data_IF_192987025743
#
_entry.id   IF_192987025743
#
_cell.length_a   1.000
_cell.length_b   1.000
_cell.length_c   1.000
_cell.angle_alpha   90.00
_cell.angle_beta   90.00
_cell.angle_gamma   90.00
#
_symmetry.space_group_name_H-M   'P 1'
#
loop_
_entity.id
_entity.type
_entity.pdbx_description
1 polymer ?
#
# COMPACT_ATOMS: atom_id res chain seq x y z
N UNK A 1 27.78 -21.31 30.44
CA UNK A 1 27.00 -22.19 29.30
C UNK A 1 25.43 -22.12 29.70
N UNK A 2 24.72 -21.08 28.88
CA UNK A 2 23.32 -21.14 29.98
C UNK A 2 22.53 -20.70 27.86
N UNK A 3 21.37 -22.05 28.29
CA UNK A 3 21.01 -22.42 27.06
C UNK A 3 19.29 -22.20 27.42
N UNK A 4 18.88 -20.86 26.75
CA UNK A 4 17.72 -20.06 26.66
C UNK A 4 16.64 -20.74 25.79
N UNK A 5 15.42 -21.29 26.48
CA UNK A 5 15.06 -22.22 25.33
C UNK A 5 14.15 -21.24 24.91
N UNK A 6 13.30 -21.13 23.74
CA UNK A 6 12.43 -20.86 23.21
C UNK A 6 11.08 -21.04 23.31
N UNK A 7 10.21 -21.31 24.07
CA UNK A 7 8.95 -21.98 23.97
C UNK A 7 7.86 -21.33 23.08
N UNK A 8 7.51 -22.26 21.80
CA UNK A 8 6.53 -22.38 20.97
C UNK A 8 5.35 -22.73 21.99
N UNK A 9 4.32 -21.63 22.12
CA UNK A 9 3.01 -21.94 22.43
C UNK A 9 1.84 -22.55 21.62
N UNK A 10 1.25 -23.89 21.34
CA UNK A 10 0.14 -24.57 20.55
C UNK A 10 -0.90 -23.80 20.87
N UNK A 11 -1.64 -23.57 19.57
CA UNK A 11 -3.42 -22.92 20.17
C UNK A 11 -3.94 -24.19 20.33
N UNK A 12 -4.83 -24.13 21.12
CA UNK A 12 -5.99 -24.93 21.53
C UNK A 12 -6.82 -24.72 21.08
N UNK A 13 -8.03 -26.00 20.84
CA UNK A 13 -9.35 -25.66 19.40
C UNK A 13 -10.29 -24.86 19.67
N UNK A 14 -11.09 -24.54 19.69
CA UNK A 14 -12.32 -23.65 19.43
C UNK A 14 -13.53 -24.69 19.20
N UNK A 15 -14.64 -24.38 20.20
CA UNK A 15 -15.55 -25.36 20.36
C UNK A 15 -16.96 -24.39 19.68
N UNK A 16 -17.79 -25.25 18.70
CA UNK A 16 -18.50 -24.61 18.02
C UNK A 16 -19.74 -24.47 18.85
N UNK A 17 -20.51 -23.43 18.36
CA UNK A 17 -21.36 -23.09 18.83
C UNK A 17 -22.53 -23.32 17.22
N UNK A 18 -23.48 -23.03 18.02
CA UNK A 18 -25.01 -23.26 16.28
C UNK A 18 -25.73 -22.50 16.77
N UNK A 19 -26.33 -21.67 15.94
CA UNK A 19 -27.52 -20.54 15.55
C UNK A 19 -28.56 -21.02 14.30
N UNK A 20 -29.19 -21.42 14.81
CA UNK A 20 -30.59 -21.90 13.22
C UNK A 20 -31.14 -20.59 12.57
N UNK A 21 -31.09 -20.46 11.43
CA UNK A 21 -32.68 -20.15 10.68
C UNK A 21 -33.27 -18.94 10.69
N UNK A 22 -33.26 -18.07 10.18
CA UNK A 22 -34.81 -17.40 9.42
C UNK A 22 -34.24 -16.75 8.31
N UNK A 23 -34.98 -16.92 6.83
CA UNK A 23 -35.11 -16.57 6.05
C UNK A 23 -36.30 -15.65 5.80
N UNK A 24 -36.35 -14.16 4.83
CA UNK A 24 -37.63 -14.36 4.03
C UNK A 24 -37.35 -12.71 3.13
N UNK A 25 -37.50 -12.73 1.79
CA UNK A 25 -37.75 -11.65 1.00
C UNK A 25 -36.95 -9.76 0.74
N UNK A 26 -36.60 -10.18 -0.24
CA UNK A 26 -36.73 -9.77 -1.60
C UNK A 26 -37.43 -7.73 -1.15
N UNK A 27 -36.78 -6.96 -1.51
CA UNK A 27 -37.42 -5.48 -2.29
C UNK A 27 -36.66 -5.33 -3.27
N UNK A 28 -37.00 -5.15 -4.11
CA UNK A 28 -36.26 -4.18 -5.82
C UNK A 28 -36.66 -2.95 -5.77
N UNK A 29 -35.49 -2.16 -6.21
CA UNK A 29 -35.47 -1.07 -6.84
C UNK A 29 -34.81 -0.71 -7.58
N UNK A 30 -34.76 -0.66 -8.86
CA UNK A 30 -34.75 0.12 -9.96
C UNK A 30 -33.81 1.04 -9.97
N UNK A 31 -32.87 1.77 -10.10
CA UNK A 31 -32.28 2.68 -10.78
C UNK A 31 -31.58 3.02 -11.92
N UNK A 32 -32.49 3.58 -13.09
CA UNK A 32 -32.11 3.65 -14.54
C UNK A 32 -30.81 4.84 -14.59
N UNK A 33 -29.67 4.24 -15.32
CA UNK A 33 -28.75 4.94 -16.13
C UNK A 33 -28.67 4.69 -16.98
N UNK A 34 -28.33 5.91 -18.06
CA UNK A 34 -28.64 5.57 -19.20
C UNK A 34 -27.78 5.61 -20.06
N UNK A 35 -27.72 4.63 -20.74
CA UNK A 35 -27.06 3.97 -22.52
C UNK A 35 -27.11 5.19 -23.49
N UNK A 36 -25.97 5.74 -23.58
CA UNK A 36 -25.85 6.83 -24.19
C UNK A 36 -25.76 6.25 -25.53
N UNK A 37 -26.85 6.15 -26.83
CA UNK A 37 -26.28 5.41 -28.10
C UNK A 37 -25.47 6.08 -29.06
N UNK A 38 -24.12 5.07 -28.81
CA UNK A 38 -23.26 5.42 -30.55
C UNK A 38 -23.97 5.52 -31.41
N UNK A 39 -23.80 6.71 -32.37
CA UNK A 39 -24.49 7.29 -33.82
C UNK A 39 -23.15 6.25 -34.48
N UNK A 40 -23.55 5.74 -36.31
CA UNK A 40 -23.20 5.61 -36.84
C UNK A 40 -22.63 6.70 -37.76
N UNK A 41 -21.25 7.16 -37.71
CA UNK A 41 -20.64 8.16 -38.99
C UNK A 41 -21.15 7.72 -40.48
N UNK A 42 -22.54 7.77 -41.16
CA UNK A 42 -22.14 8.03 -42.52
C UNK A 42 -21.36 9.07 -43.52
N UNK A 43 -21.02 8.34 -44.02
CA UNK A 43 -19.42 9.23 -45.34
C UNK A 43 -20.67 9.76 -46.06
N UNK A 44 -20.45 11.18 -46.10
CA UNK A 44 -21.26 12.41 -47.43
C UNK A 44 -20.21 13.17 -47.38
N UNK A 45 -19.66 13.12 -48.87
CA UNK A 45 -18.92 14.15 -49.59
C UNK A 45 -20.10 15.99 -49.28
N UNK A 46 -19.22 16.89 -48.98
CA UNK A 46 -20.24 17.98 -49.33
C UNK A 46 -19.64 19.10 -48.85
N UNK A 47 -18.92 19.99 -49.71
CA UNK A 47 -18.37 21.26 -49.73
C UNK A 47 -18.35 22.51 -48.60
N UNK A 48 -17.36 23.09 -48.00
CA UNK A 48 -17.98 23.90 -46.96
C UNK A 48 -18.95 25.34 -46.52
N UNK A 49 -19.01 25.47 -45.07
CA UNK A 49 -19.06 26.74 -45.43
C UNK A 49 -18.84 26.69 -43.31
N UNK A 50 -17.90 27.68 -42.20
CA UNK A 50 -17.42 27.55 -41.06
C UNK A 50 -18.33 27.52 -40.22
N UNK A 51 -17.95 26.35 -39.72
CA UNK A 51 -18.45 25.99 -38.35
C UNK A 51 -18.03 26.56 -37.19
N UNK A 52 -18.17 27.83 -36.93
CA UNK A 52 -17.01 28.63 -35.81
C UNK A 52 -17.69 28.09 -34.21
N UNK A 53 -19.20 27.37 -34.49
CA UNK A 53 -19.92 26.78 -33.15
C UNK A 53 -19.76 25.52 -32.28
N UNK A 54 -18.75 24.36 -33.34
CA UNK A 54 -17.97 23.37 -32.69
C UNK A 54 -16.25 23.52 -31.91
N UNK A 55 -15.87 24.81 -32.18
CA UNK A 55 -14.95 25.18 -31.88
C UNK A 55 -14.77 25.97 -30.05
N UNK A 56 -15.75 26.73 -30.04
CA UNK A 56 -15.94 26.80 -28.52
C UNK A 56 -16.55 25.71 -27.67
N UNK A 57 -17.20 24.42 -27.80
CA UNK A 57 -17.51 23.72 -27.02
C UNK A 57 -16.28 22.54 -26.90
N UNK A 58 -15.43 22.47 -27.44
CA UNK A 58 -13.99 21.87 -27.22
C UNK A 58 -12.72 22.19 -26.50
N UNK A 59 -12.81 23.81 -26.58
CA UNK A 59 -11.80 24.45 -25.87
C UNK A 59 -12.73 24.30 -24.26
N UNK A 60 -13.78 24.86 -24.49
CA UNK A 60 -14.80 24.44 -22.69
C UNK A 60 -14.50 23.29 -21.75
N UNK A 61 -14.58 22.54 -22.39
CA UNK A 61 -14.83 21.12 -21.91
C UNK A 61 -12.90 20.80 -21.82
N UNK A 62 -12.00 21.06 -21.96
CA UNK A 62 -10.78 20.93 -22.41
C UNK A 62 -10.67 22.15 -20.62
N UNK A 63 -10.76 23.50 -20.50
CA UNK A 63 -10.62 23.97 -19.91
C UNK A 63 -11.03 23.75 -18.04
N UNK A 64 -11.87 23.82 -18.17
CA UNK A 64 -12.96 22.30 -16.89
C UNK A 64 -12.00 21.36 -16.94
N UNK A 65 -11.36 20.28 -17.35
CA UNK A 65 -10.92 19.44 -16.94
C UNK A 65 -9.20 19.77 -16.60
N UNK A 66 -8.27 20.76 -17.43
CA UNK A 66 -7.44 21.11 -16.77
C UNK A 66 -7.56 21.79 -15.52
N UNK A 67 -8.45 22.34 -14.82
CA UNK A 67 -8.97 23.12 -13.84
C UNK A 67 -9.39 21.88 -12.78
N UNK A 68 -10.54 21.13 -13.34
CA UNK A 68 -9.96 19.93 -11.79
C UNK A 68 -8.63 19.01 -12.09
N UNK A 69 -7.97 18.49 -12.85
CA UNK A 69 -6.78 17.70 -12.70
C UNK A 69 -5.80 18.74 -11.95
N UNK A 70 -5.97 20.09 -12.06
CA UNK A 70 -5.05 20.91 -11.21
C UNK A 70 -5.32 21.63 -9.56
N UNK A 71 -6.95 20.85 -9.25
CA UNK A 71 -7.21 20.91 -8.48
C UNK A 71 -7.35 20.10 -6.99
N UNK A 72 -7.17 18.79 -7.91
CA UNK A 72 -6.77 17.63 -7.49
C UNK A 72 -5.64 17.43 -7.15
N UNK A 73 -4.52 17.55 -7.80
CA UNK A 73 -2.93 17.89 -7.87
C UNK A 73 -3.14 18.71 -6.56
N UNK A 74 -3.36 19.68 -6.50
CA UNK A 74 -3.26 20.47 -5.08
C UNK A 74 -3.88 19.71 -3.45
N UNK A 75 -4.92 19.30 -4.28
CA UNK A 75 -5.80 18.71 -2.51
C UNK A 75 -5.19 17.68 -2.30
N UNK A 76 -4.17 16.75 -3.42
CA UNK A 76 -3.42 15.72 -3.30
C UNK A 76 -2.11 16.22 -2.33
N UNK A 77 -1.18 17.49 -2.94
CA UNK A 77 -0.19 17.99 -2.74
C UNK A 77 -0.03 18.33 -1.27
N UNK A 78 -1.55 18.64 -0.65
CA UNK A 78 -1.88 19.69 0.66
C UNK A 78 -2.38 18.73 1.80
N UNK A 79 -2.75 17.25 1.13
CA UNK A 79 -2.99 16.44 2.24
C UNK A 79 -1.14 15.55 2.40
N UNK A 80 -0.34 15.34 1.45
CA UNK A 80 0.68 15.06 1.70
C UNK A 80 1.40 15.75 2.73
N UNK A 81 1.65 17.57 2.36
CA UNK A 81 2.14 17.71 3.40
C UNK A 81 1.50 18.40 4.77
N UNK A 82 0.13 18.07 5.07
CA UNK A 82 -0.36 17.91 6.66
C UNK A 82 0.36 16.24 6.80
N UNK A 83 0.19 15.27 5.91
CA UNK A 83 0.55 13.90 6.41
C UNK A 83 2.38 13.67 7.28
N UNK A 84 2.97 14.56 6.15
CA UNK A 84 4.59 14.27 6.47
C UNK A 84 4.62 15.03 7.55
N UNK A 85 4.01 16.09 7.69
CA UNK A 85 4.87 16.56 9.27
C UNK A 85 4.17 16.36 9.89
N UNK A 86 2.96 15.93 10.05
CA UNK A 86 2.24 15.17 11.44
C UNK A 86 3.70 14.10 11.47
N UNK A 87 4.27 13.23 10.73
CA UNK A 87 5.07 12.34 10.79
C UNK A 87 6.80 12.86 11.91
N UNK A 88 6.98 13.85 11.21
CA UNK A 88 8.07 15.05 11.66
C UNK A 88 8.84 14.35 12.97
N UNK A 89 7.84 14.01 14.28
CA UNK A 89 8.87 13.85 15.34
C UNK A 89 7.87 12.32 15.71
N UNK A 90 7.26 11.67 15.11
CA UNK A 90 6.90 10.26 14.85
C UNK A 90 8.22 9.17 15.20
N UNK A 91 9.54 9.83 14.52
CA UNK A 91 10.48 8.74 14.06
C UNK A 91 9.92 7.47 13.55
N UNK A 92 9.55 7.88 12.26
CA UNK A 92 9.04 6.94 11.57
C UNK A 92 8.18 5.67 11.94
N UNK A 93 7.44 6.27 13.13
CA UNK A 93 6.12 5.37 14.20
C UNK A 93 6.82 4.94 14.65
N UNK A 94 8.28 4.71 15.51
CA UNK A 94 8.84 4.29 16.46
C UNK A 94 8.44 4.73 17.79
N UNK A 95 8.63 6.05 18.05
CA UNK A 95 8.10 6.80 19.39
C UNK A 95 6.67 7.62 19.35
N UNK A 96 5.85 7.27 18.43
CA UNK A 96 4.23 7.89 18.57
C UNK A 96 3.24 7.37 19.36
N UNK A 97 3.14 8.06 20.05
CA UNK A 97 1.49 7.72 21.03
C UNK A 97 0.47 6.89 19.90
N UNK A 98 -0.29 6.42 21.00
CA UNK A 98 -1.91 6.18 20.05
C UNK A 98 -2.19 7.25 19.80
N UNK A 99 -2.03 8.78 20.36
CA UNK A 99 -3.07 9.46 20.20
C UNK A 99 -2.54 9.83 18.70
N UNK A 100 -1.21 10.34 18.81
CA UNK A 100 -0.45 10.85 17.37
C UNK A 100 -0.47 9.45 16.19
N UNK A 101 -0.54 8.47 16.44
CA UNK A 101 -0.85 7.18 15.31
C UNK A 101 -2.39 7.49 15.12
N UNK A 102 -3.21 7.59 16.00
CA UNK A 102 -4.44 7.93 15.80
C UNK A 102 -4.68 8.71 14.51
N UNK A 103 -4.19 9.87 14.75
CA UNK A 103 -4.53 11.45 13.87
C UNK A 103 -3.18 11.23 13.04
N UNK A 104 -2.76 10.48 12.42
CA UNK A 104 -1.68 10.30 11.48
C UNK A 104 -2.55 9.22 10.52
N UNK A 105 -3.00 7.83 11.42
CA UNK A 105 -3.80 7.46 10.14
C UNK A 105 -5.28 8.11 9.58
N UNK A 106 -5.93 9.28 10.26
CA UNK A 106 -7.14 10.20 9.76
C UNK A 106 -6.04 10.63 8.59
N UNK A 107 -4.99 11.23 8.60
CA UNK A 107 -4.11 11.77 7.43
C UNK A 107 -3.97 10.76 6.46
N UNK A 108 -3.95 9.61 6.54
CA UNK A 108 -3.16 8.69 5.73
C UNK A 108 -5.18 8.32 4.96
N UNK A 109 -5.77 8.09 5.58
CA UNK A 109 -7.18 7.61 5.21
C UNK A 109 -7.56 8.95 4.12
N UNK A 110 -6.93 10.10 4.37
CA UNK A 110 -7.55 11.43 3.99
C UNK A 110 -6.43 11.53 2.75
N UNK A 111 -5.35 11.21 2.14
CA UNK A 111 -4.71 10.69 1.29
C UNK A 111 -4.95 9.83 0.30
N UNK A 112 -5.54 8.77 0.96
CA UNK A 112 -5.82 7.47 0.23
C UNK A 112 -7.31 7.52 -0.53
N UNK A 113 -8.10 8.52 -0.25
CA UNK A 113 -9.17 8.90 -1.13
C UNK A 113 -9.26 9.82 -1.81
N UNK A 114 -7.95 10.14 -2.19
CA UNK A 114 -7.30 11.13 -3.54
C UNK A 114 -6.64 10.65 -4.11
N UNK A 115 -6.05 8.84 -4.49
CA UNK A 115 -5.30 8.33 -4.94
C UNK A 115 -5.46 8.53 -6.29
N UNK A 116 -4.06 9.21 -7.49
CA UNK A 116 -4.71 9.65 -8.44
C UNK A 116 -4.28 8.49 -9.78
N UNK A 117 -4.25 7.05 -9.29
CA UNK A 117 -3.78 6.11 -9.90
C UNK A 117 -4.70 4.88 -9.83
N UNK A 118 -5.44 4.71 -11.12
CA UNK A 118 -6.22 3.80 -11.10
C UNK A 118 -5.33 2.81 -11.23
N UNK A 119 -5.92 1.50 -10.64
CA UNK A 119 -4.87 -0.05 -10.54
C UNK A 119 -3.77 0.30 -9.86
N UNK A 120 -3.59 0.56 -8.70
CA UNK A 120 -2.03 0.88 -8.14
C UNK A 120 -1.04 0.44 -8.12
N UNK A 121 -1.45 -0.99 -7.53
CA UNK A 121 -0.55 -2.21 -7.72
C UNK A 121 -0.01 -3.03 -8.97
N UNK A 122 -0.79 -2.51 -10.12
CA UNK A 122 -0.47 -2.78 -11.24
C UNK A 122 0.12 -1.88 -12.18
N UNK A 123 0.52 -0.73 -11.79
CA UNK A 123 0.79 0.31 -12.28
C UNK A 123 2.47 0.35 -12.21
N UNK A 124 3.09 0.77 -12.99
CA UNK A 124 4.45 0.89 -13.51
C UNK A 124 5.37 1.94 -12.36
N UNK A 125 4.34 2.33 -11.55
CA UNK A 125 4.69 3.29 -10.82
C UNK A 125 5.11 2.69 -9.33
N UNK A 126 4.76 1.24 -9.01
CA UNK A 126 5.35 0.05 -7.82
C UNK A 126 6.54 0.14 -7.99
N UNK A 127 7.34 -0.03 -9.23
CA UNK A 127 8.57 -0.50 -9.46
C UNK A 127 9.70 0.50 -8.93
N UNK A 128 10.87 -0.12 -8.56
CA UNK A 128 12.24 0.82 -7.91
C UNK A 128 12.04 0.86 -6.17
N UNK A 129 12.91 1.57 -5.90
CA UNK A 129 13.17 1.85 -4.28
C UNK A 129 12.14 2.89 -4.07
N UNK A 130 11.93 2.51 -2.83
CA UNK A 130 10.73 3.27 -1.65
C UNK A 130 11.40 3.80 -0.34
N UNK A 131 11.72 4.62 0.54
CA UNK A 131 12.29 4.51 1.69
C UNK A 131 10.90 4.45 2.30
N UNK A 132 11.15 3.93 3.51
CA UNK A 132 10.02 4.02 4.52
C UNK A 132 9.99 5.02 5.27
N UNK A 133 9.04 6.04 5.28
CA UNK A 133 9.34 7.49 6.09
C UNK A 133 8.47 6.83 7.23
N UNK A 134 7.39 6.53 7.22
CA UNK A 134 6.72 5.89 8.27
C UNK A 134 6.28 4.71 8.12
N UNK A 135 5.75 3.76 9.47
CA UNK A 135 5.16 2.27 9.44
C UNK A 135 4.98 2.02 10.81
N UNK A 136 3.79 1.51 10.72
CA UNK A 136 3.22 0.59 11.99
C UNK A 136 3.23 -0.86 12.20
N UNK A 137 4.33 -1.88 11.28
CA UNK A 137 4.73 -2.64 11.14
C UNK A 137 5.61 -3.11 12.29
N UNK A 138 5.56 -4.69 12.73
CA UNK A 138 7.14 -5.11 13.84
C UNK A 138 7.93 -4.73 12.71
N UNK A 139 8.91 -4.93 13.84
CA UNK A 139 10.38 -4.72 13.23
C UNK A 139 10.29 -6.27 12.29
N UNK A 140 11.77 -6.13 11.35
CA UNK A 140 12.67 -5.08 10.96
C UNK A 140 11.64 -4.04 10.09
N UNK A 141 10.69 -4.19 9.55
CA UNK A 141 10.04 -3.34 8.25
C UNK A 141 9.93 -1.79 9.04
N UNK A 142 9.53 -1.48 10.28
CA UNK A 142 9.85 -0.17 10.78
C UNK A 142 10.80 0.44 10.73
N UNK A 143 11.75 -0.29 10.13
CA UNK A 143 13.34 0.80 10.57
C UNK A 143 13.86 0.23 11.37
N UNK A 144 13.82 -0.62 12.67
CA UNK A 144 14.43 -1.30 14.03
C UNK A 144 14.85 -2.77 13.72
N UNK A 145 16.11 -2.98 13.86
CA UNK A 145 16.58 -4.29 14.49
C UNK A 145 17.07 -4.39 15.90
N UNK A 146 16.18 -4.80 16.54
CA UNK A 146 16.76 -5.04 18.13
C UNK A 146 16.92 -3.18 18.78
N UNK A 147 18.20 -3.12 19.11
CA UNK A 147 18.24 -1.73 19.74
C UNK A 147 18.82 -0.69 18.48
N UNK A 148 18.99 -1.07 17.49
CA UNK A 148 19.42 -0.03 16.06
C UNK A 148 18.50 0.19 15.32
N UNK A 149 18.53 1.61 15.52
CA UNK A 149 17.79 2.35 14.36
C UNK A 149 18.17 2.50 13.19
N UNK A 150 17.13 2.15 12.17
CA UNK A 150 17.77 2.97 10.59
C UNK A 150 16.73 3.22 9.43
N UNK A 151 17.53 2.71 8.65
CA UNK A 151 16.44 3.32 7.25
C UNK A 151 15.59 2.36 6.32
N UNK A 152 14.66 1.95 6.35
CA UNK A 152 14.27 0.83 5.64
C UNK A 152 13.66 1.02 4.41
N UNK A 153 13.80 0.37 3.18
CA UNK A 153 13.83 0.48 1.85
C UNK A 153 12.45 -1.01 1.82
N UNK A 154 11.96 -0.70 0.21
CA UNK A 154 11.42 -1.37 -0.33
C UNK A 154 11.70 -1.20 -1.81
N UNK A 155 12.75 -2.38 -2.30
CA UNK A 155 13.11 -2.67 -3.57
C UNK A 155 12.01 -3.64 -4.12
N UNK A 156 11.71 -3.16 -5.31
CA UNK A 156 10.80 -3.69 -6.49
C UNK A 156 11.15 -4.10 -7.55
N UNK A 157 10.99 -4.89 -8.24
CA UNK A 157 11.36 -5.36 -9.49
C UNK A 157 10.19 -5.76 -10.37
N UNK A 158 9.25 -5.06 -10.89
CA UNK A 158 8.26 -5.94 -12.10
C UNK A 158 9.00 -6.37 -12.85
N UNK A 159 9.93 -6.25 -13.83
CA UNK A 159 10.84 -7.55 -14.68
C UNK A 159 11.11 -8.65 -13.88
N UNK A 160 11.75 -8.92 -13.06
CA UNK A 160 11.85 -9.77 -12.28
C UNK A 160 10.81 -10.71 -11.51
N UNK A 161 9.78 -9.83 -10.94
CA UNK A 161 8.90 -10.05 -10.16
C UNK A 161 9.14 -10.06 -8.50
N UNK A 162 10.63 -9.26 -8.32
CA UNK A 162 11.23 -9.24 -7.02
C UNK A 162 10.64 -8.50 -6.36
N UNK A 163 10.08 -8.56 -4.91
CA UNK A 163 10.25 -7.70 -3.49
C UNK A 163 11.28 -7.76 -2.77
N UNK A 164 12.27 -6.79 -2.11
CA UNK A 164 13.10 -6.88 -1.10
C UNK A 164 12.81 -6.08 -0.24
N UNK A 165 12.53 -6.18 1.05
CA UNK A 165 12.39 -5.37 2.20
C UNK A 165 13.81 -5.24 2.54
N UNK A 166 14.15 -4.15 2.93
CA UNK A 166 16.00 -3.60 3.01
C UNK A 166 16.07 -2.76 4.39
N UNK A 167 16.93 -3.12 5.56
CA UNK A 167 16.75 -2.65 6.59
C UNK A 167 18.90 -2.16 6.29
N UNK A 168 18.69 -0.86 6.84
CA UNK A 168 20.20 -0.34 6.65
C UNK A 168 20.18 0.38 7.60
N UNK A 169 21.60 0.11 8.94
CA UNK A 169 22.01 0.76 10.04
C UNK A 169 23.02 1.65 9.66
N UNK A 170 23.07 2.97 10.34
CA UNK A 170 24.05 4.00 9.70
C UNK A 170 25.28 3.96 11.02
N UNK A 171 26.43 4.31 10.56
CA UNK A 171 27.48 4.49 9.26
C UNK A 171 27.36 3.47 8.79
N UNK A 172 27.51 3.75 7.11
CA UNK A 172 27.89 2.86 5.96
C UNK A 172 27.32 1.39 6.07
N UNK A 173 25.76 1.52 6.54
CA UNK A 173 25.38 -0.05 6.12
C UNK A 173 26.41 -1.35 6.87
N UNK A 174 26.67 -0.73 8.39
CA UNK A 174 27.82 -2.04 8.71
C UNK A 174 26.78 -3.18 9.22
N UNK A 175 25.11 -2.70 9.50
CA UNK A 175 24.36 -3.79 10.07
C UNK A 175 23.11 -3.64 9.00
N UNK A 176 22.35 -4.79 8.92
CA UNK A 176 20.97 -4.79 7.86
C UNK A 176 20.29 -6.07 8.01
N UNK A 177 19.08 -5.65 7.64
CA UNK A 177 18.13 -7.22 7.10
C UNK A 177 18.19 -6.93 5.97
N UNK A 178 17.78 -8.08 5.02
CA UNK A 178 17.30 -7.87 4.17
C UNK A 178 16.38 -9.31 3.88
N UNK A 179 15.05 -9.03 3.77
CA UNK A 179 13.83 -10.09 3.37
C UNK A 179 13.47 -10.15 2.05
N UNK A 180 13.82 -11.10 1.38
CA UNK A 180 13.52 -11.78 -0.03
C UNK A 180 11.61 -12.03 -0.37
N UNK A 181 11.32 -11.54 -1.54
CA UNK A 181 10.23 -12.22 -1.44
C UNK A 181 9.77 -11.99 -2.91
N UNK A 182 9.47 -12.51 -3.81
CA UNK A 182 8.53 -12.61 -4.94
C UNK A 182 6.82 -11.75 -4.75
N UNK A 183 6.02 -10.89 -5.29
CA UNK A 183 5.03 -11.45 -5.35
C UNK A 183 3.95 -11.71 -6.65
N UNK A 184 2.33 -11.71 -6.49
CA UNK A 184 1.81 -11.86 -7.41
C UNK A 184 0.19 -10.90 -7.70
N UNK A 185 -0.36 -10.69 -8.40
CA UNK A 185 -1.62 -9.75 -8.06
C UNK A 185 -2.83 -10.91 -7.85
N UNK A 186 -3.66 -10.37 -6.77
CA UNK A 186 -5.02 -11.41 -6.63
C UNK A 186 -5.66 -11.45 -7.86
N UNK A 187 -6.18 -13.09 -7.79
CA UNK A 187 -7.20 -12.95 -9.14
C UNK A 187 -8.08 -12.38 -8.47
N UNK A 188 -9.22 -11.80 -9.60
CA UNK A 188 -10.29 -11.08 -9.84
C UNK A 188 -10.54 -10.12 -8.70
N UNK A 189 -8.95 -9.28 -7.85
CA UNK A 189 -9.13 -8.31 -7.78
C UNK A 189 -9.38 -6.87 -8.81
N UNK A 190 -10.85 -6.11 -8.85
CA UNK A 190 -11.45 -5.27 -10.06
C UNK A 190 -11.15 -4.29 -9.45
N UNK A 191 -10.29 -3.80 -8.22
CA UNK A 191 -9.56 -2.23 -8.49
C UNK A 191 -7.88 -2.31 -8.43
N UNK A 192 -7.49 -3.62 -9.20
CA UNK A 192 -6.22 -3.45 -9.38
C UNK A 192 -5.08 -3.21 -7.98
N UNK A 193 -5.40 -3.33 -6.52
CA UNK A 193 -4.82 -2.52 -5.82
C UNK A 193 -3.91 -4.02 -5.30
N UNK A 194 -4.26 -4.90 -4.79
CA UNK A 194 -3.72 -6.10 -4.50
C UNK A 194 -2.41 -6.99 -5.02
N UNK A 195 -1.96 -7.26 -4.01
CA UNK A 195 -0.75 -8.51 -3.89
C UNK A 195 -1.09 -9.66 -3.18
N UNK A 196 -0.44 -10.83 -3.89
CA UNK A 196 0.25 -11.42 -3.02
C UNK A 196 1.48 -11.70 -3.08
N UNK A 197 1.98 -11.23 -1.44
CA UNK A 197 3.59 -11.18 -1.63
C UNK A 197 4.20 -12.69 -0.81
N UNK A 198 4.97 -13.64 -1.23
CA UNK A 198 5.39 -14.41 -0.93
C UNK A 198 6.97 -14.87 -0.78
N UNK A 199 7.07 -14.63 0.93
CA UNK A 199 8.50 -14.31 1.41
C UNK A 199 9.68 -15.47 1.12
N UNK A 200 10.67 -15.41 0.41
CA UNK A 200 11.72 -16.55 0.12
C UNK A 200 12.95 -16.70 1.45
N UNK A 201 13.45 -15.51 1.77
CA UNK A 201 14.28 -15.65 2.56
C UNK A 201 14.64 -14.11 3.53
N UNK A 202 14.77 -14.41 4.60
CA UNK A 202 15.35 -13.19 5.18
C UNK A 202 17.03 -13.59 5.46
N UNK A 203 17.46 -12.49 6.13
CA UNK A 203 19.16 -12.40 5.71
C UNK A 203 18.83 -11.35 6.42
N UNK A 204 19.92 -11.35 8.13
CA UNK A 204 21.10 -10.23 8.93
C UNK A 204 22.29 -10.09 8.31
N UNK A 205 22.42 -8.80 7.54
CA UNK A 205 23.69 -8.31 6.50
C UNK A 205 24.87 -7.81 7.06
N UNK A 206 25.91 -7.66 7.42
CA UNK A 206 27.05 -7.18 8.31
C UNK A 206 27.71 -5.96 6.49
N UNK A 207 28.20 -5.37 7.02
CA UNK A 207 29.21 -4.54 5.83
C UNK A 207 28.98 -4.55 4.57
N UNK A 208 27.73 -4.01 4.61
CA UNK A 208 27.30 -3.65 2.89
C UNK A 208 26.58 -4.96 2.41
N UNK A 209 26.20 -5.78 3.13
CA UNK A 209 26.14 -7.23 2.28
C UNK A 209 27.22 -7.92 2.16
N UNK A 210 28.06 -7.23 2.11
CA UNK A 210 29.71 -8.44 1.86
C UNK A 210 29.27 -10.07 2.88
N UNK A 211 28.68 -9.75 4.25
CA UNK A 211 28.84 -10.95 4.97
C UNK A 211 27.11 -11.00 5.58
N UNK A 212 26.51 -11.97 5.42
CA UNK A 212 25.13 -13.12 6.08
C UNK A 212 25.48 -13.87 7.08
N UNK A 213 26.08 -13.70 8.74
CA UNK A 213 25.91 -14.46 9.61
C UNK A 213 25.08 -15.39 9.81
N UNK A 214 23.66 -14.64 9.32
CA UNK A 214 22.38 -15.20 9.84
C UNK A 214 21.30 -15.29 8.81
N UNK A 215 20.95 -16.90 7.84
CA UNK A 215 19.95 -16.22 7.02
C UNK A 215 18.96 -17.07 7.42
N UNK A 216 17.85 -17.25 7.35
CA UNK A 216 16.77 -18.45 7.26
C UNK A 216 15.72 -18.43 6.00
N UNK A 217 15.59 -19.40 5.43
CA UNK A 217 14.22 -19.22 4.81
C UNK A 217 12.72 -19.74 4.79
N UNK A 218 12.27 -19.25 3.88
CA UNK A 218 10.73 -19.32 4.11
C UNK A 218 9.89 -20.65 3.42
N UNK A 219 9.12 -21.25 3.79
CA UNK A 219 8.05 -22.41 3.74
C UNK A 219 6.69 -21.92 3.08
N UNK A 220 6.24 -21.28 2.12
CA UNK A 220 4.62 -21.19 2.19
C UNK A 220 4.22 -19.74 2.88
N UNK A 221 5.19 -18.67 3.15
CA UNK A 221 4.96 -17.57 3.68
C UNK A 221 4.49 -16.38 3.12
N UNK A 222 3.04 -16.60 3.07
CA UNK A 222 2.54 -15.45 2.19
C UNK A 222 1.56 -14.11 2.62
N UNK A 223 2.22 -13.37 1.94
CA UNK A 223 1.37 -11.75 3.20
C UNK A 223 0.32 -10.99 2.11
N UNK A 224 -1.09 -10.47 2.50
CA UNK A 224 -1.82 -9.92 1.70
C UNK A 224 -0.95 -8.49 1.68
N UNK A 225 -0.86 -7.74 0.38
CA UNK A 225 -0.27 -6.25 0.28
C UNK A 225 -2.12 -5.49 -0.58
N UNK A 226 -1.92 -4.23 0.14
CA UNK A 226 -3.09 -3.28 -0.68
C UNK A 226 -2.01 -2.22 -0.80
N UNK A 227 -2.15 -1.95 -2.24
CA UNK A 227 -1.23 -0.23 -2.74
C UNK A 227 -2.99 0.48 -2.93
N UNK A 228 -3.37 1.08 -1.78
CA UNK A 228 -4.09 2.44 -1.78
C UNK A 228 -3.73 3.63 -2.01
N UNK A 229 -2.73 3.84 -1.97
CA UNK A 229 -2.16 5.68 -2.88
C UNK A 229 -0.97 4.98 -3.48
N UNK A 230 -0.97 5.61 -4.53
CA UNK A 230 0.90 5.63 -5.55
C UNK A 230 0.99 6.74 -6.23
N UNK A 231 2.02 7.67 -6.69
CA UNK A 231 1.79 8.42 -7.24
C UNK A 231 3.56 8.30 -7.50
N UNK A 232 4.03 9.36 -8.84
CA UNK A 232 5.93 9.84 -9.11
C UNK A 232 6.47 9.32 -7.75
N UNK A 233 5.95 9.87 -6.47
CA UNK A 233 6.87 10.15 -5.50
C UNK A 233 6.24 9.42 -3.55
N UNK A 234 5.37 9.43 -3.87
CA UNK A 234 4.58 8.89 -2.68
C UNK A 234 3.65 8.01 -2.91
N UNK A 235 3.97 6.49 -1.88
CA UNK A 235 3.56 5.36 -2.26
C UNK A 235 3.01 5.12 -0.35
N UNK A 236 1.63 4.36 -0.41
CA UNK A 236 1.04 4.10 0.84
C UNK A 236 0.75 2.71 0.18
N UNK A 237 1.04 1.77 1.24
CA UNK A 237 0.86 0.05 1.55
C UNK A 237 0.10 -0.28 2.80
N UNK A 238 -0.94 -1.06 2.96
CA UNK A 238 -1.20 -1.31 3.47
C UNK A 238 -1.01 -2.83 3.56
N UNK A 239 -0.21 -3.27 4.73
CA UNK A 239 -0.07 -5.23 4.36
C UNK A 239 -0.86 -6.05 6.04
N UNK A 240 -1.26 -7.28 5.82
CA UNK A 240 -1.85 -7.94 6.27
C UNK A 240 -1.46 -9.33 6.21
N UNK A 241 -1.81 -10.50 7.07
CA UNK A 241 -1.56 -11.68 7.19
C UNK A 241 -2.60 -12.26 6.30
N UNK A 242 -3.72 -11.81 6.26
CA UNK A 242 -4.89 -12.44 5.59
C UNK A 242 -5.33 -10.97 4.70
N UNK A 243 -6.58 -11.80 3.62
CA UNK A 243 -7.62 -10.77 3.45
C UNK A 243 -8.50 -10.39 4.36
N UNK A 244 -9.11 -11.03 5.24
CA UNK A 244 -9.33 -10.97 6.42
C UNK A 244 -9.18 -9.49 7.30
N UNK A 245 -7.89 -10.40 8.00
CA UNK A 245 -7.00 -9.10 8.50
C UNK A 245 -7.06 -8.00 7.76
N UNK A 246 -6.96 -7.75 6.89
CA UNK A 246 -6.55 -6.11 5.97
C UNK A 246 -7.91 -6.11 5.59
N UNK A 247 -9.04 -6.67 6.11
CA UNK A 247 -10.42 -5.82 5.47
C UNK A 247 -11.21 -5.84 6.95
N UNK A 248 -10.60 -6.58 7.97
CA UNK A 248 -11.02 -6.48 9.62
C UNK A 248 -10.70 -4.90 9.83
N UNK A 249 -9.40 -4.51 9.43
CA UNK A 249 -8.97 -3.07 10.15
C UNK A 249 -8.46 -3.01 11.49
N UNK A 250 -8.03 -4.15 11.85
CA UNK A 250 -8.00 -3.99 13.37
C UNK A 250 -7.17 -3.90 14.44
N UNK A 251 -6.13 -2.45 13.43
CA UNK A 251 -4.92 -2.17 13.69
C UNK A 251 -4.82 -0.50 13.55
N UNK A 252 -5.47 -0.70 12.70
CA UNK A 252 -5.44 1.06 12.40
C UNK A 252 -5.39 2.43 13.31
N UNK A 253 -4.51 3.25 13.41
CA UNK A 253 -4.12 4.20 14.59
C UNK A 253 -3.67 3.80 15.57
N UNK A 254 -3.16 2.20 15.39
CA UNK A 254 -2.51 1.53 16.78
C UNK A 254 -0.70 0.87 15.78
N UNK A 255 -0.16 0.37 16.63
CA UNK A 255 1.24 -0.55 16.40
C UNK A 255 0.28 -2.23 16.02
N UNK A 256 0.88 -2.16 15.07
CA UNK A 256 0.40 -3.78 14.55
C UNK A 256 1.85 -4.71 15.77
N UNK A 257 0.80 -5.74 16.42
CA UNK A 257 1.11 -6.77 17.04
C UNK A 257 2.47 -7.73 16.35
N UNK A 258 3.63 -8.23 16.34
CA UNK A 258 3.79 -9.51 15.96
C UNK A 258 3.33 -10.86 16.29
N UNK A 259 2.64 -11.61 15.57
CA UNK A 259 2.28 -12.94 15.82
C UNK A 259 0.66 -12.51 15.44
N UNK A 260 -0.50 -11.50 15.51
CA UNK A 260 -1.04 -11.17 14.93
C UNK A 260 -1.88 -11.11 13.98
N UNK A 261 -3.35 -11.31 13.74
CA UNK A 261 -3.80 -10.76 12.33
C UNK A 261 -3.36 -8.93 11.91
N UNK A 262 -3.03 -8.38 12.50
CA UNK A 262 -3.55 -7.14 12.54
C UNK A 262 -2.52 -6.70 11.51
N UNK A 263 -3.35 -5.78 10.74
CA UNK A 263 -3.07 -5.08 9.49
C UNK A 263 -1.61 -3.49 10.36
N UNK A 264 -1.08 -3.61 9.36
CA UNK A 264 -0.14 -2.52 9.16
C UNK A 264 0.28 -1.47 8.35
N UNK A 265 0.46 -0.35 8.01
CA UNK A 265 0.20 0.62 7.01
C UNK A 265 2.21 1.09 6.78
N UNK A 266 2.25 1.49 5.84
CA UNK A 266 3.58 1.97 5.43
C UNK A 266 3.21 3.13 4.39
N UNK A 267 4.34 3.72 4.65
CA UNK A 267 3.57 5.78 4.01
C UNK A 267 5.32 5.70 3.25
N UNK A 268 5.47 5.70 2.31
CA UNK A 268 6.64 5.69 1.63
C UNK A 268 7.04 6.47 0.60
N UNK A 269 8.33 7.50 0.52
CA UNK A 269 9.02 7.91 -0.69
C UNK A 269 9.70 7.43 -1.43
N UNK A 270 9.71 7.63 -2.90
CA UNK A 270 10.71 7.10 -3.51
C UNK A 270 11.82 7.94 -3.65
N UNK A 271 12.92 6.79 -3.42
CA UNK A 271 14.68 6.58 -2.95
C UNK A 271 14.92 7.47 -4.19
N UNK A 272 15.98 8.39 -4.19
CA UNK A 272 16.63 8.97 -5.78
C UNK A 272 17.71 7.48 -5.63
#
# INVERSE_FOLDING_TARGET
MASTSIALATPRAASLARSRSSASASASTSATSRVARRLTARWGDGDGDGDARGRHQQIAASSTRWAVDAADARSISTAKEELFESMRDANRGLDASDDALAAIEAKIRALEALNPTSNPANSALVDGRWEVVFSTAPPPSNGSLGPFKGTAFQEISLENGSYVNVLSIPPNDWLGARLVATFAPVMNDSRGELWTVTFDAVAVTLFDGAFSPFAKTFKDTTRVWRTTFIDAETRVVRAARTMEALTREGARGRKAVAGDEDDCVFVMKRAR
#
